data_IF_738978367896
#
_entry.id   IF_738978367896
#
_cell.length_a   1.000
_cell.length_b   1.000
_cell.length_c   1.000
_cell.angle_alpha   90.00
_cell.angle_beta   90.00
_cell.angle_gamma   90.00
#
_symmetry.space_group_name_H-M   'P 1'
#
loop_
_entity.id
_entity.type
_entity.pdbx_description
1 polymer ?
#
# COMPACT_ATOMS: atom_id res chain seq x y z
N UNK A 1 21.86 -1.03 -35.74
CA UNK A 1 20.88 -0.92 -36.65
C UNK A 1 19.38 -1.06 -35.82
N UNK A 2 19.14 -0.73 -34.58
CA UNK A 2 18.05 -0.88 -33.38
C UNK A 2 17.37 0.15 -32.74
N UNK A 3 17.89 1.42 -32.83
CA UNK A 3 18.03 2.08 -32.00
C UNK A 3 17.32 3.51 -32.66
N UNK A 4 16.63 3.69 -34.03
CA UNK A 4 16.49 4.52 -34.91
C UNK A 4 14.79 4.48 -35.57
N UNK A 5 14.44 3.75 -34.02
CA UNK A 5 12.75 3.72 -34.90
C UNK A 5 11.64 3.85 -33.71
N UNK A 6 12.51 4.14 -32.39
CA UNK A 6 11.46 4.68 -30.89
C UNK A 6 11.25 6.28 -30.69
N UNK A 7 11.78 6.98 -31.25
CA UNK A 7 11.92 8.06 -30.87
C UNK A 7 11.15 9.05 -31.81
N UNK A 8 9.80 8.52 -32.15
CA UNK A 8 8.77 9.29 -33.41
C UNK A 8 7.40 9.14 -33.05
N UNK A 9 7.77 8.48 -31.81
CA UNK A 9 5.81 8.32 -31.16
C UNK A 9 5.44 9.23 -30.51
N UNK A 10 6.25 9.75 -29.73
CA UNK A 10 5.75 10.36 -28.19
C UNK A 10 6.17 12.19 -28.81
N UNK A 11 5.37 12.30 -29.87
CA UNK A 11 5.02 13.63 -30.17
C UNK A 11 4.17 14.90 -30.84
N UNK A 12 3.05 14.22 -30.76
CA UNK A 12 2.07 14.63 -30.95
C UNK A 12 0.89 14.55 -30.48
N UNK A 13 -0.28 15.37 -29.91
CA UNK A 13 -1.16 14.91 -29.07
C UNK A 13 -1.23 15.22 -27.07
N UNK A 14 -0.99 16.69 -27.62
CA UNK A 14 -1.85 17.59 -26.50
C UNK A 14 -1.71 18.93 -27.13
N UNK A 15 -2.62 18.84 -27.97
CA UNK A 15 -2.97 20.28 -27.87
C UNK A 15 -4.03 21.48 -27.01
N UNK A 16 -3.86 22.48 -27.10
CA UNK A 16 -4.07 23.58 -25.88
C UNK A 16 -5.62 23.35 -26.37
N UNK A 17 -6.30 23.42 -25.33
CA UNK A 17 -7.53 24.62 -24.92
C UNK A 17 -8.49 24.48 -23.81
N UNK A 18 -7.35 26.31 -23.61
CA UNK A 18 -8.00 26.59 -22.27
C UNK A 18 -9.58 27.05 -22.45
N UNK A 19 -11.04 26.84 -21.99
CA UNK A 19 -12.08 27.16 -21.37
C UNK A 19 -12.60 26.74 -20.15
N UNK A 20 -12.69 27.45 -19.04
CA UNK A 20 -12.83 27.32 -17.86
C UNK A 20 -14.73 26.23 -17.72
N UNK A 21 -14.76 25.38 -17.25
CA UNK A 21 -15.56 24.64 -16.62
C UNK A 21 -15.50 23.68 -15.29
N UNK A 22 -16.22 24.31 -14.53
CA UNK A 22 -16.63 24.02 -13.01
C UNK A 22 -16.55 22.03 -13.22
N UNK A 23 -16.09 21.46 -12.53
CA UNK A 23 -16.26 19.86 -12.49
C UNK A 23 -15.53 19.77 -11.06
N UNK A 24 -16.25 19.98 -10.21
CA UNK A 24 -16.37 19.46 -8.79
C UNK A 24 -17.50 17.67 -9.07
N UNK A 25 -16.43 16.87 -9.18
CA UNK A 25 -16.39 15.27 -9.28
C UNK A 25 -15.68 14.23 -9.54
N UNK A 26 -15.07 14.30 -8.38
CA UNK A 26 -14.68 13.13 -8.47
C UNK A 26 -14.84 12.02 -7.21
N UNK A 27 -16.19 12.23 -6.43
CA UNK A 27 -16.42 11.64 -5.60
C UNK A 27 -16.51 10.00 -5.68
N UNK A 28 -15.10 10.07 -5.68
CA UNK A 28 -14.64 8.74 -6.01
C UNK A 28 -15.40 7.92 -4.54
N UNK A 29 -16.87 7.35 -4.49
CA UNK A 29 -17.16 6.69 -3.40
C UNK A 29 -16.46 5.44 -3.33
N UNK A 30 -15.28 4.90 -2.33
CA UNK A 30 -15.20 4.07 -1.23
C UNK A 30 -15.84 4.47 -0.30
N UNK A 31 -16.96 3.88 -0.26
CA UNK A 31 -17.63 3.15 1.28
C UNK A 31 -17.72 2.15 0.69
N UNK A 32 -16.47 1.83 1.19
CA UNK A 32 -16.87 0.39 2.00
C UNK A 32 -16.29 0.23 3.27
N UNK A 33 -16.94 0.50 4.46
CA UNK A 33 -16.88 0.34 5.54
C UNK A 33 -16.97 -1.33 5.81
N UNK A 34 -15.63 -1.69 5.91
CA UNK A 34 -15.32 -3.22 6.32
C UNK A 34 -14.94 -2.81 7.56
N UNK A 35 -15.97 -3.47 8.82
CA UNK A 35 -15.50 -2.57 10.14
C UNK A 35 -14.09 -3.01 10.13
N UNK A 36 -13.63 -1.98 11.44
CA UNK A 36 -12.43 -2.40 12.55
C UNK A 36 -12.75 -3.86 12.98
N UNK A 37 -12.96 -5.10 12.58
CA UNK A 37 -12.60 -6.28 13.85
C UNK A 37 -11.51 -5.52 15.00
N UNK A 38 -12.23 -4.74 15.95
CA UNK A 38 -12.12 -4.69 17.17
C UNK A 38 -11.20 -6.08 17.84
N UNK A 39 -9.82 -6.19 16.87
CA UNK A 39 -9.08 -7.36 17.95
C UNK A 39 -7.85 -6.13 18.90
N UNK A 40 -8.72 -5.06 19.71
CA UNK A 40 -8.65 -3.89 20.33
C UNK A 40 -7.74 -4.50 21.66
N UNK A 41 -8.10 -5.42 22.40
CA UNK A 41 -7.71 -5.44 23.81
C UNK A 41 -6.93 -6.73 24.49
N UNK A 42 -6.83 -7.31 23.36
CA UNK A 42 -5.95 -8.80 24.17
C UNK A 42 -4.45 -8.86 23.47
N UNK A 43 -3.92 -8.24 22.24
CA UNK A 43 -2.69 -8.01 21.42
C UNK A 43 -2.30 -6.79 21.75
N UNK A 44 -1.38 -7.14 22.89
CA UNK A 44 -0.53 -5.76 23.45
C UNK A 44 1.22 -5.67 22.91
N UNK A 45 1.78 -4.28 22.42
CA UNK A 45 3.08 -4.34 21.77
C UNK A 45 3.08 -5.34 20.25
N UNK A 46 4.44 -5.73 20.11
CA UNK A 46 4.18 -6.24 18.63
C UNK A 46 3.13 -7.28 17.82
N UNK A 47 2.71 -8.22 18.76
CA UNK A 47 1.60 -8.70 18.28
C UNK A 47 0.37 -8.01 17.59
N UNK A 48 0.49 -7.02 18.35
CA UNK A 48 -0.77 -6.04 17.13
C UNK A 48 -0.31 -5.32 16.06
N UNK A 49 0.35 -4.96 16.33
CA UNK A 49 0.98 -4.46 14.71
C UNK A 49 1.39 -5.68 13.88
N UNK A 50 1.57 -7.04 14.29
CA UNK A 50 1.79 -7.82 13.51
C UNK A 50 0.28 -8.15 12.80
N UNK A 51 -0.64 -8.64 13.41
CA UNK A 51 -1.92 -8.91 13.13
C UNK A 51 -2.64 -7.99 12.24
N UNK A 52 -2.31 -6.43 12.78
CA UNK A 52 -2.69 -5.60 11.45
C UNK A 52 -1.97 -5.23 10.58
N UNK A 53 -0.91 -5.62 10.61
CA UNK A 53 0.37 -5.54 8.94
C UNK A 53 -0.25 -7.05 8.02
N UNK A 54 -0.90 -7.88 9.07
CA UNK A 54 -1.28 -8.82 8.40
C UNK A 54 -2.68 -8.14 7.14
N UNK A 55 -3.40 -7.74 8.15
CA UNK A 55 -5.15 -7.45 7.48
C UNK A 55 -4.37 -6.40 6.41
N UNK A 56 -3.20 -5.24 7.24
CA UNK A 56 -3.75 -4.20 6.10
C UNK A 56 -2.53 -4.81 4.56
N UNK A 57 -1.83 -5.89 4.64
CA UNK A 57 -1.30 -6.52 3.59
C UNK A 57 -2.12 -6.65 2.74
N UNK A 58 -3.24 -7.58 3.48
CA UNK A 58 -4.09 -8.41 2.28
C UNK A 58 -5.31 -7.08 1.84
N UNK A 59 -5.25 -5.85 2.28
CA UNK A 59 -5.87 -5.10 1.61
C UNK A 59 -5.33 -3.87 0.26
N UNK A 60 -6.28 -3.68 -0.55
CA UNK A 60 -6.27 -3.23 -1.72
C UNK A 60 -6.02 -1.93 -1.42
N UNK A 61 -6.70 -1.11 -0.59
CA UNK A 61 -6.48 0.51 0.10
C UNK A 61 -5.14 0.73 1.33
N UNK A 62 -4.83 1.07 1.54
CA UNK A 62 -3.85 1.09 2.93
C UNK A 62 -3.87 2.46 3.81
N UNK A 63 -5.05 2.32 3.91
CA UNK A 63 -5.64 3.73 5.39
C UNK A 63 -4.29 4.08 6.37
N UNK A 64 -4.44 5.40 6.49
CA UNK A 64 -3.50 5.92 7.49
C UNK A 64 -3.59 5.44 9.04
N UNK A 65 -4.38 4.83 9.37
CA UNK A 65 -4.36 3.60 10.24
C UNK A 65 -3.28 2.58 10.60
N UNK A 66 -3.12 2.23 9.19
CA UNK A 66 -2.05 0.86 8.67
C UNK A 66 -0.98 1.14 8.94
N UNK A 67 -0.35 2.87 8.59
CA UNK A 67 0.91 3.29 8.91
C UNK A 67 1.77 2.80 9.92
N UNK A 68 1.47 2.66 11.50
CA UNK A 68 2.34 2.43 12.21
C UNK A 68 2.80 0.59 12.21
N UNK A 69 1.54 0.08 11.20
CA UNK A 69 1.82 -1.60 11.23
C UNK A 69 2.90 -2.06 10.07
N UNK A 70 2.46 -0.92 9.36
CA UNK A 70 3.22 -1.27 8.23
C UNK A 70 4.78 -0.95 8.21
N UNK A 71 4.89 0.35 9.18
CA UNK A 71 5.88 1.15 9.30
C UNK A 71 6.86 -0.10 9.75
N UNK A 72 6.13 -1.14 10.92
CA UNK A 72 7.34 -1.62 11.47
C UNK A 72 7.30 -3.00 10.84
N UNK A 73 6.78 -3.39 9.80
CA UNK A 73 6.87 -4.71 8.98
C UNK A 73 7.83 -4.14 7.95
N UNK A 74 8.12 -2.91 6.73
CA UNK A 74 8.76 -2.60 6.20
C UNK A 74 10.28 -2.00 6.63
N UNK A 75 10.55 -1.81 8.28
CA UNK A 75 11.60 -1.33 9.18
C UNK A 75 12.54 -2.49 9.67
N UNK A 76 11.28 -4.04 9.52
CA UNK A 76 12.35 -5.11 9.00
C UNK A 76 13.33 -4.94 8.00
N UNK A 77 14.96 -4.95 7.74
CA UNK A 77 15.68 -5.32 6.56
C UNK A 77 16.64 -6.22 7.01
N UNK A 78 17.26 -6.60 5.73
CA UNK A 78 18.13 -7.56 6.09
C UNK A 78 19.15 -7.49 4.90
N UNK A 79 20.78 -7.93 4.91
CA UNK A 79 21.74 -7.71 3.83
C UNK A 79 21.13 -8.72 2.69
N UNK A 80 20.37 -9.46 3.11
CA UNK A 80 20.23 -11.34 2.02
C UNK A 80 18.76 -10.59 1.95
N UNK A 81 17.78 -10.85 0.79
CA UNK A 81 16.44 -10.74 0.20
C UNK A 81 15.54 -12.37 1.05
N UNK A 82 16.70 -13.31 0.80
CA UNK A 82 15.94 -14.48 1.75
C UNK A 82 15.55 -14.49 3.46
N UNK A 83 16.63 -13.39 3.96
CA UNK A 83 17.05 -13.55 5.25
C UNK A 83 15.64 -12.44 5.69
N UNK A 84 15.40 -11.87 4.66
CA UNK A 84 14.17 -9.94 4.75
C UNK A 84 13.33 -10.86 4.65
N UNK A 85 12.51 -11.77 3.92
CA UNK A 85 11.25 -12.28 3.42
C UNK A 85 11.25 -13.15 5.16
N UNK A 86 12.24 -14.17 5.35
CA UNK A 86 12.12 -14.78 7.01
C UNK A 86 11.71 -14.13 7.98
N UNK A 87 12.36 -12.46 8.50
CA UNK A 87 12.17 -12.38 9.09
C UNK A 87 10.70 -11.36 9.23
N UNK A 88 10.46 -10.87 7.95
CA UNK A 88 9.01 -10.29 7.75
C UNK A 88 8.33 -11.32 8.01
N UNK A 89 8.32 -12.62 7.66
CA UNK A 89 6.99 -13.66 8.24
C UNK A 89 7.74 -14.33 9.37
N UNK A 90 8.24 -14.17 10.55
CA UNK A 90 8.59 -14.41 11.75
C UNK A 90 7.44 -13.59 12.05
N UNK A 91 7.76 -12.09 11.78
CA UNK A 91 7.14 -10.96 13.09
C UNK A 91 5.60 -10.97 12.36
N UNK A 92 5.22 -11.17 10.76
CA UNK A 92 3.63 -12.08 10.83
C UNK A 92 3.41 -13.15 11.70
N UNK A 93 4.45 -14.26 12.10
CA UNK A 93 4.05 -15.00 12.58
C UNK A 93 3.42 -14.68 14.21
N UNK A 94 3.82 -13.54 14.82
CA UNK A 94 3.18 -12.96 16.01
C UNK A 94 1.80 -13.14 16.51
N UNK A 95 1.48 -13.02 15.18
CA UNK A 95 -0.06 -13.15 14.69
C UNK A 95 -0.44 -14.44 15.20
N UNK A 96 -1.37 -14.83 16.27
CA UNK A 96 -1.62 -16.39 16.15
C UNK A 96 -2.86 -16.44 15.40
N UNK A 97 -3.22 -17.51 14.37
CA UNK A 97 -4.10 -17.67 13.05
C UNK A 97 -5.27 -17.72 14.22
#
# INVERSE_FOLDING_TARGET
>A
MKKLVFSLIVGAIFAASGATAKETSAKDTATKASAPKEFGDVFTGDKKLACEAVLCLASATRPPECAPSLKKYYSITAKKAHKQAQKRKAFLDLCPR
#
